data_IF_917144183705
#
_entry.id   IF_917144183705
#
_cell.length_a   1.000
_cell.length_b   1.000
_cell.length_c   1.000
_cell.angle_alpha   90.00
_cell.angle_beta   90.00
_cell.angle_gamma   90.00
#
_symmetry.space_group_name_H-M   'P 1'
#
loop_
_entity.id
_entity.type
_entity.pdbx_description
1 polymer ?
#
# COMPACT_ATOMS: atom_id res chain seq x y z
N UNK A 1 -5.39 6.52 19.54
CA UNK A 1 -6.54 6.90 19.31
C UNK A 1 -7.04 7.32 18.13
N UNK A 2 -7.22 6.27 16.92
CA UNK A 2 -7.72 6.65 15.89
C UNK A 2 -8.63 7.76 15.90
N UNK A 3 -8.65 8.86 14.88
CA UNK A 3 -9.94 10.10 14.55
C UNK A 3 -10.10 9.79 13.04
N UNK A 4 -11.34 9.41 12.57
CA UNK A 4 -12.06 9.22 11.43
C UNK A 4 -12.50 10.86 10.80
N UNK A 5 -12.55 10.90 9.79
CA UNK A 5 -13.55 12.17 9.11
C UNK A 5 -13.38 12.12 7.90
N UNK A 6 -14.60 12.31 7.70
CA UNK A 6 -14.68 12.97 6.07
C UNK A 6 -14.13 14.43 5.45
N UNK A 7 -13.23 14.42 4.54
CA UNK A 7 -12.38 15.47 3.86
C UNK A 7 -13.47 15.46 2.55
N UNK A 8 -14.36 16.64 2.49
CA UNK A 8 -14.94 16.84 1.38
C UNK A 8 -13.86 17.56 0.20
N UNK A 9 -13.79 17.04 -0.92
CA UNK A 9 -12.96 17.25 -2.14
C UNK A 9 -13.64 18.30 -2.83
N UNK A 10 -12.98 19.33 -3.30
CA UNK A 10 -13.38 20.42 -4.47
C UNK A 10 -14.86 20.18 -5.53
N UNK A 11 -14.43 18.76 -6.20
CA UNK A 11 -14.71 17.99 -7.21
C UNK A 11 -16.16 17.35 -6.67
N UNK A 12 -16.58 17.81 -5.72
CA UNK A 12 -17.88 16.87 -4.32
C UNK A 12 -17.89 15.77 -4.23
N UNK A 13 -16.83 15.11 -4.14
CA UNK A 13 -16.67 13.94 -3.81
C UNK A 13 -15.68 14.20 -2.26
N UNK A 14 -15.72 12.41 -1.65
CA UNK A 14 -15.45 12.74 -0.12
C UNK A 14 -14.59 11.76 -0.32
N UNK A 15 -13.51 11.38 1.01
CA UNK A 15 -12.38 10.97 1.61
C UNK A 15 -12.77 10.62 2.68
N UNK A 16 -13.01 8.99 3.14
CA UNK A 16 -12.95 9.21 4.52
C UNK A 16 -11.40 8.95 4.56
N UNK A 17 -11.12 9.68 6.07
CA UNK A 17 -10.09 9.82 6.52
C UNK A 17 -9.73 9.73 8.25
N UNK A 18 -8.65 8.62 8.00
CA UNK A 18 -8.39 8.23 9.54
C UNK A 18 -6.63 9.06 9.83
N UNK A 19 -6.56 9.16 11.03
CA UNK A 19 -5.81 10.12 12.01
C UNK A 19 -5.32 9.81 12.92
N UNK A 20 -3.70 9.26 13.36
CA UNK A 20 -3.54 9.56 14.93
C UNK A 20 -3.62 10.09 15.93
N UNK A 21 -3.44 12.02 15.00
CA UNK A 21 -3.81 13.05 15.07
C UNK A 21 -1.97 13.68 16.48
N UNK A 22 -2.03 14.77 16.96
CA UNK A 22 -1.06 14.65 18.01
C UNK A 22 0.58 15.41 17.44
N UNK A 23 1.70 15.81 18.24
CA UNK A 23 2.49 16.11 17.62
C UNK A 23 3.33 14.72 17.12
N UNK A 24 4.17 15.28 15.94
CA UNK A 24 5.20 13.94 15.20
C UNK A 24 5.63 14.59 14.61
N UNK A 25 7.10 13.35 14.78
CA UNK A 25 8.25 13.29 14.24
C UNK A 25 8.28 13.32 13.02
N UNK A 26 7.69 12.45 12.94
CA UNK A 26 7.54 11.97 11.50
C UNK A 26 5.77 11.30 10.90
N UNK A 27 5.30 12.00 10.17
CA UNK A 27 3.69 11.53 9.47
C UNK A 27 3.83 10.06 8.28
N UNK A 28 3.20 9.20 8.77
CA UNK A 28 3.57 7.97 7.50
C UNK A 28 2.15 7.94 7.03
N UNK A 29 1.82 8.20 5.71
CA UNK A 29 0.75 7.55 5.32
C UNK A 29 0.79 6.54 4.83
N UNK A 30 -0.35 5.39 5.31
CA UNK A 30 -0.44 3.93 5.15
C UNK A 30 -1.44 4.10 3.60
N UNK A 31 -1.12 2.96 3.07
CA UNK A 31 -1.81 2.64 1.88
C UNK A 31 -2.38 1.47 1.87
N UNK A 32 -3.60 0.95 2.49
CA UNK A 32 -4.30 -0.20 2.52
C UNK A 32 -3.94 -1.00 1.08
N UNK A 33 -4.27 -2.36 1.79
CA UNK A 33 -4.19 -3.53 0.97
C UNK A 33 -5.83 -3.64 0.35
N UNK A 34 -5.63 -4.93 -0.66
CA UNK A 34 -6.62 -4.95 -1.62
C UNK A 34 -7.77 -6.57 -0.87
N UNK A 35 -8.78 -6.54 -1.01
CA UNK A 35 -9.82 -5.51 -0.81
C UNK A 35 -9.64 -5.20 1.50
N UNK A 36 -9.08 -4.03 1.42
CA UNK A 36 -9.41 -3.25 3.01
C UNK A 36 -9.99 -2.17 3.11
N UNK A 37 -10.00 -1.71 4.45
CA UNK A 37 -10.64 -0.09 4.60
C UNK A 37 -9.19 0.33 4.96
N UNK A 38 -9.02 1.93 4.90
CA UNK A 38 -7.98 2.51 4.91
C UNK A 38 -7.63 2.64 6.63
N UNK A 39 -8.05 2.23 7.41
CA UNK A 39 -7.52 2.32 8.76
C UNK A 39 -5.74 1.92 8.76
N UNK A 40 -5.17 2.97 9.72
CA UNK A 40 -3.55 2.42 9.66
C UNK A 40 -3.63 0.95 10.75
N UNK A 41 -2.28 0.39 10.50
CA UNK A 41 -2.47 -1.08 10.82
C UNK A 41 -2.36 -0.76 12.06
N UNK A 42 -3.00 -1.69 13.03
CA UNK A 42 -3.52 -1.57 14.70
C UNK A 42 -2.55 -2.40 15.34
N UNK A 43 -1.60 -3.48 14.50
CA UNK A 43 -0.48 -4.28 15.45
C UNK A 43 0.84 -3.28 15.30
N UNK A 44 0.58 -2.16 14.57
CA UNK A 44 1.84 -0.92 14.98
C UNK A 44 1.73 0.00 15.47
N UNK A 45 0.54 0.42 15.69
CA UNK A 45 -0.18 1.64 16.48
C UNK A 45 1.19 1.97 17.97
N UNK A 46 1.23 0.71 18.69
CA UNK A 46 2.30 1.20 20.19
C UNK A 46 3.87 1.55 19.54
N UNK A 47 4.29 0.87 18.71
CA UNK A 47 5.51 1.23 18.09
C UNK A 47 5.50 2.33 17.77
N UNK A 48 4.15 2.89 16.28
CA UNK A 48 4.73 4.17 16.18
C UNK A 48 4.71 5.31 16.74
N UNK A 49 3.64 5.21 17.98
CA UNK A 49 3.66 5.96 19.61
C UNK A 49 5.23 6.00 20.03
N UNK A 50 6.06 5.27 20.12
CA UNK A 50 7.06 4.90 20.82
C UNK A 50 8.05 5.63 20.31
N UNK A 51 8.06 5.82 18.53
CA UNK A 51 9.08 6.16 17.25
C UNK A 51 8.26 7.76 17.39
N UNK A 52 7.47 8.31 17.69
CA UNK A 52 6.72 9.73 17.21
C UNK A 52 6.44 9.57 15.48
N UNK A 53 5.39 8.85 15.65
CA UNK A 53 5.32 8.69 14.37
C UNK A 53 3.48 8.73 14.11
N UNK A 54 2.73 9.47 13.74
CA UNK A 54 1.62 9.87 13.20
C UNK A 54 1.25 9.27 12.02
N UNK A 55 -0.41 8.55 12.08
CA UNK A 55 -0.22 7.41 10.72
C UNK A 55 -1.40 8.54 10.49
N UNK A 56 -1.41 9.13 8.79
CA UNK A 56 -2.83 8.97 8.35
C UNK A 56 -2.59 8.35 7.05
N UNK A 57 -3.96 7.91 6.71
CA UNK A 57 -4.70 7.07 6.15
C UNK A 57 -6.28 7.54 5.55
N UNK A 58 -6.30 6.96 4.28
CA UNK A 58 -7.88 7.29 4.20
C UNK A 58 -8.30 5.75 3.10
N UNK A 59 -9.54 5.37 3.39
CA UNK A 59 -10.18 4.62 2.46
C UNK A 59 -9.91 5.10 1.28
N UNK A 60 -9.50 4.52 -0.34
CA UNK A 60 -9.09 4.65 -1.57
C UNK A 60 -10.82 4.62 -1.73
N UNK A 61 -10.89 5.29 -3.24
CA UNK A 61 -12.39 5.21 -3.55
C UNK A 61 -12.62 4.28 -4.04
N UNK A 62 -14.16 4.49 -3.39
CA UNK A 62 -14.70 3.23 -3.87
C UNK A 62 -14.53 1.87 -2.59
N UNK A 63 -14.30 2.42 -1.21
CA UNK A 63 -14.09 1.26 -0.23
C UNK A 63 -15.02 2.61 0.58
N UNK A 64 -15.14 1.77 1.64
CA UNK A 64 -16.03 2.53 3.11
C UNK A 64 -16.66 3.70 3.11
N UNK A 65 -16.40 5.05 3.58
CA UNK A 65 -16.88 6.05 3.27
C UNK A 65 -16.26 7.30 2.66
N UNK A 66 -15.93 6.63 1.34
CA UNK A 66 -14.96 7.24 -0.07
C UNK A 66 -15.63 6.99 -1.24
N UNK A 67 -15.90 8.17 -1.73
CA UNK A 67 -16.66 8.18 -2.71
C UNK A 67 -16.05 7.70 -3.65
N UNK A 68 -17.01 6.48 -4.93
CA UNK A 68 -16.19 5.57 -5.92
C UNK A 68 -16.06 7.19 -6.89
N UNK A 69 -14.80 6.56 -7.43
CA UNK A 69 -14.15 7.23 -8.80
C UNK A 69 -13.88 6.12 -9.80
N UNK A 70 -14.65 6.19 -10.84
CA UNK A 70 -14.91 5.31 -11.79
C UNK A 70 -13.43 5.39 -12.80
N UNK A 71 -13.09 4.04 -13.03
CA UNK A 71 -11.57 4.76 -13.91
C UNK A 71 -10.15 4.83 -13.63
N UNK A 72 -10.29 5.12 -11.75
CA UNK A 72 -9.32 5.14 -11.57
C UNK A 72 -7.89 4.32 -11.52
N UNK A 73 -6.42 5.13 -11.70
CA UNK A 73 -5.37 4.29 -11.72
C UNK A 73 -4.65 4.34 -10.40
N UNK A 74 -3.64 3.42 -10.36
CA UNK A 74 -2.97 3.08 -9.18
C UNK A 74 -2.38 4.65 -9.02
N UNK A 75 -1.99 5.82 -9.91
CA UNK A 75 -1.30 7.10 -9.91
C UNK A 75 -2.79 8.21 -8.96
N UNK A 76 -4.12 8.21 -9.00
CA UNK A 76 -4.77 9.00 -8.63
C UNK A 76 -4.54 9.00 -6.95
N UNK A 77 -4.00 7.92 -6.49
CA UNK A 77 -3.43 7.59 -4.92
C UNK A 77 -2.80 9.27 -4.69
N UNK A 78 -2.13 9.70 -5.34
CA UNK A 78 -1.30 11.09 -4.85
C UNK A 78 -1.65 12.40 -4.93
N UNK A 79 -2.98 12.41 -5.76
CA UNK A 79 -3.85 13.36 -6.00
C UNK A 79 -4.83 13.19 -4.62
N UNK A 80 -5.39 11.72 -3.81
CA UNK A 80 -5.83 11.91 -3.07
C UNK A 80 -5.00 12.12 -1.59
N UNK A 81 -3.58 11.47 -1.60
CA UNK A 81 -2.88 11.85 -0.63
C UNK A 81 -2.40 13.23 -0.23
N UNK A 82 -2.53 14.09 -1.35
CA UNK A 82 -2.18 15.49 -1.56
C UNK A 82 -3.43 16.01 -0.97
N UNK A 83 -4.63 16.02 -0.94
CA UNK A 83 -6.02 16.64 -0.48
C UNK A 83 -5.59 16.23 0.73
N UNK A 84 -5.46 15.01 1.51
CA UNK A 84 -5.41 14.87 2.77
C UNK A 84 -4.70 15.97 3.23
N UNK A 85 -3.33 15.40 2.80
CA UNK A 85 -1.97 16.42 3.50
C UNK A 85 -2.20 17.35 3.48
N UNK A 86 -2.85 18.37 2.42
CA UNK A 86 -3.33 20.09 2.28
C UNK A 86 -4.20 20.44 3.71
N UNK A 87 -5.32 19.39 3.48
CA UNK A 87 -6.18 19.45 4.77
C UNK A 87 -5.74 19.18 5.88
N UNK A 88 -4.36 18.96 6.22
CA UNK A 88 -4.12 18.70 7.71
C UNK A 88 -3.04 19.48 7.61
N UNK A 89 -2.47 19.66 7.30
CA UNK A 89 -1.26 20.65 6.81
C UNK A 89 -0.13 20.29 7.12
N UNK A 90 0.26 18.82 6.31
CA UNK A 90 1.05 18.32 6.16
C UNK A 90 2.06 18.87 4.88
N UNK A 91 3.36 19.13 4.99
CA UNK A 91 4.05 19.50 4.33
C UNK A 91 4.81 18.42 3.71
N UNK A 92 5.69 17.64 4.41
CA UNK A 92 6.32 16.03 3.81
C UNK A 92 6.14 15.24 4.88
N UNK A 93 6.07 13.78 4.30
CA UNK A 93 6.02 12.84 4.99
C UNK A 93 6.37 11.30 4.30
N UNK A 94 5.98 10.27 5.17
CA UNK A 94 6.77 9.27 4.79
C UNK A 94 5.57 8.13 4.05
N UNK A 95 5.74 7.51 3.17
CA UNK A 95 4.53 6.70 2.52
C UNK A 95 4.84 5.08 3.06
N UNK A 96 3.63 4.15 3.57
CA UNK A 96 4.10 2.88 3.56
C UNK A 96 2.89 1.73 3.10
N UNK A 97 3.25 0.92 2.31
CA UNK A 97 1.86 -0.08 2.23
C UNK A 97 2.14 -1.68 1.89
N UNK A 98 0.98 -2.06 1.57
CA UNK A 98 1.01 -3.42 1.63
C UNK A 98 0.11 -4.05 0.60
N UNK A 99 0.90 -5.21 -0.09
CA UNK A 99 -0.24 -6.30 -1.31
C UNK A 99 -0.64 -4.43 -2.54
N UNK A 100 -2.00 -4.90 -2.98
CA UNK A 100 -1.92 -3.19 -3.79
C UNK A 100 -2.15 -1.88 -2.99
N UNK A 101 -1.81 -1.67 -1.66
CA UNK A 101 -1.24 -0.50 -1.21
C UNK A 101 0.27 -0.08 -1.60
N UNK A 102 1.09 -1.45 -1.62
CA UNK A 102 2.34 -0.96 -2.17
C UNK A 102 2.17 -0.17 -3.91
N UNK A 103 1.89 -0.65 -4.34
CA UNK A 103 1.70 0.00 -5.63
C UNK A 103 1.17 1.89 -5.47
N UNK A 104 0.43 1.84 -4.98
CA UNK A 104 -0.14 3.22 -4.59
C UNK A 104 0.74 4.18 -3.83
N UNK A 105 1.06 3.22 -2.87
CA UNK A 105 2.55 4.20 -2.20
C UNK A 105 3.49 4.44 -2.93
N UNK A 106 4.30 3.51 -3.95
CA UNK A 106 5.15 3.75 -4.61
C UNK A 106 5.15 4.78 -5.92
N UNK A 107 3.59 4.71 -6.34
CA UNK A 107 3.07 6.10 -7.38
C UNK A 107 2.88 7.41 -6.61
N UNK A 108 2.55 7.03 -5.66
CA UNK A 108 2.46 8.64 -4.74
C UNK A 108 3.97 9.04 -3.83
N UNK A 109 4.93 8.47 -4.40
CA UNK A 109 6.19 8.54 -4.01
C UNK A 109 7.03 9.16 -5.44
N UNK A 110 6.79 8.68 -6.67
CA UNK A 110 7.43 8.95 -7.92
C UNK A 110 5.79 10.24 -8.28
N UNK A 111 4.83 10.47 -7.89
CA UNK A 111 4.16 11.61 -8.17
C UNK A 111 4.91 12.76 -7.51
N UNK A 112 4.76 12.75 -6.23
CA UNK A 112 5.20 13.72 -5.36
C UNK A 112 6.25 13.96 -4.57
N UNK A 113 7.65 13.81 -5.33
CA UNK A 113 8.91 13.50 -4.99
C UNK A 113 9.23 14.80 -4.16
N UNK A 114 8.57 15.76 -4.38
CA UNK A 114 9.00 16.85 -3.07
C UNK A 114 8.54 16.91 -1.89
N UNK A 115 7.22 16.12 -1.61
CA UNK A 115 6.85 15.99 -0.38
C UNK A 115 6.95 14.12 0.31
N UNK A 116 7.43 13.53 -0.32
CA UNK A 116 7.64 11.54 -0.04
C UNK A 116 9.12 12.14 0.38
N UNK A 117 9.38 11.78 1.92
CA UNK A 117 10.56 11.56 1.98
C UNK A 117 11.16 10.16 2.42
N UNK A 118 10.20 9.48 1.88
CA UNK A 118 11.11 7.95 2.39
C UNK A 118 9.80 6.91 2.19
N UNK A 119 10.00 5.99 1.03
CA UNK A 119 9.20 4.45 1.06
C UNK A 119 9.22 3.40 1.90
N UNK A 120 8.34 2.59 2.09
CA UNK A 120 8.45 1.28 2.69
C UNK A 120 7.41 0.49 1.84
N UNK A 121 7.65 -0.40 1.88
CA UNK A 121 6.48 -1.11 0.66
C UNK A 121 6.44 -2.49 1.16
N UNK A 122 5.38 -3.51 1.60
CA UNK A 122 5.63 -5.20 1.59
C UNK A 122 4.97 -5.53 0.63
N UNK A 123 4.86 -6.73 -0.11
CA UNK A 123 4.47 -7.65 -0.70
C UNK A 123 4.33 -6.82 -2.17
N UNK A 124 4.78 -6.10 -2.80
CA UNK A 124 4.52 -4.71 -3.95
C UNK A 124 3.94 -5.73 -5.36
N UNK A 125 3.28 -5.32 -5.58
CA UNK A 125 2.74 -5.24 -6.92
C UNK A 125 3.68 -4.37 -8.35
N UNK A 126 4.39 -4.90 -9.27
CA UNK A 126 5.01 -4.05 -10.67
C UNK A 126 4.21 -3.53 -11.02
N UNK A 127 4.15 -2.22 -11.98
CA UNK A 127 3.80 -2.16 -13.10
C UNK A 127 3.54 -3.20 -14.14
N UNK A 128 1.65 -3.30 -14.75
CA UNK A 128 1.22 -4.22 -15.41
C UNK A 128 2.18 -4.23 -16.56
N UNK A 129 2.76 -5.44 -16.94
CA UNK A 129 3.48 -5.33 -18.42
C UNK A 129 5.04 -5.28 -18.13
N UNK A 130 5.50 -5.48 -16.66
CA UNK A 130 6.45 -6.19 -16.38
C UNK A 130 6.71 -7.61 -16.78
N UNK A 131 8.46 -7.94 -17.02
CA UNK A 131 8.57 -9.07 -17.89
C UNK A 131 8.28 -10.56 -16.98
N UNK A 132 7.57 -11.56 -17.14
CA UNK A 132 6.88 -12.76 -16.15
C UNK A 132 6.11 -11.75 -14.98
N UNK A 133 5.13 -11.56 -15.40
CA UNK A 133 4.67 -10.70 -14.32
C UNK A 133 3.25 -11.47 -13.88
N UNK A 134 2.93 -12.27 -14.67
CA UNK A 134 2.05 -13.49 -14.14
C UNK A 134 3.00 -14.75 -13.19
N UNK A 135 4.21 -14.52 -13.54
CA UNK A 135 4.88 -15.62 -13.12
C UNK A 135 4.89 -15.91 -12.00
N UNK A 136 4.52 -17.33 -11.46
CA UNK A 136 4.56 -18.00 -10.27
C UNK A 136 3.13 -17.47 -8.92
N UNK A 137 2.34 -17.01 -9.59
CA UNK A 137 1.16 -16.38 -9.11
C UNK A 137 0.26 -17.99 -8.89
N UNK A 138 -0.39 -17.88 -7.73
CA UNK A 138 -1.39 -19.12 -7.68
C UNK A 138 -2.07 -18.79 -8.65
N UNK A 139 -2.92 -20.06 -9.25
CA UNK A 139 -4.07 -19.55 -10.01
C UNK A 139 -5.13 -18.79 -10.00
N UNK A 140 -5.68 -18.95 -8.86
CA UNK A 140 -6.90 -18.25 -8.75
C UNK A 140 -6.33 -16.41 -8.81
N UNK A 141 -5.52 -16.20 -7.84
CA UNK A 141 -4.96 -14.89 -7.98
C UNK A 141 -4.71 -14.81 -9.32
N UNK A 142 -3.66 -15.53 -10.02
CA UNK A 142 -3.42 -15.07 -11.65
C UNK A 142 -5.28 -14.87 -12.72
N UNK A 143 -6.06 -15.78 -12.07
CA UNK A 143 -7.02 -15.66 -12.92
C UNK A 143 -8.37 -14.38 -12.72
N UNK A 144 -7.66 -13.70 -11.79
CA UNK A 144 -9.00 -12.51 -10.93
C UNK A 144 -8.06 -11.37 -12.05
N UNK A 145 -7.33 -11.36 -11.97
CA UNK A 145 -6.15 -9.97 -12.33
C UNK A 145 -5.86 -10.44 -13.81
N UNK A 146 -6.21 -11.52 -14.69
CA UNK A 146 -6.19 -11.43 -16.14
C UNK A 146 -7.50 -11.42 -16.49
N UNK A 147 -8.61 -11.53 -15.72
CA UNK A 147 -10.18 -11.02 -15.67
C UNK A 147 -10.62 -9.75 -15.66
N UNK A 148 -9.67 -8.99 -14.68
CA UNK A 148 -9.35 -7.60 -15.11
C UNK A 148 -8.94 -6.74 -16.05
N UNK A 149 -7.37 -7.78 -16.73
CA UNK A 149 -7.03 -7.24 -17.93
C UNK A 149 -7.90 -7.31 -19.53
N UNK A 150 -8.60 -7.99 -18.99
CA UNK A 150 -10.36 -8.37 -20.27
C UNK A 150 -11.23 -6.90 -19.90
N UNK A 151 -11.18 -6.96 -19.00
CA UNK A 151 -11.81 -5.85 -18.53
C UNK A 151 -12.78 -5.54 -17.64
N UNK A 152 -13.64 -4.57 -17.39
CA UNK A 152 -14.70 -4.65 -16.22
C UNK A 152 -15.83 -5.92 -16.23
N UNK A 153 -16.12 -5.83 -16.88
CA UNK A 153 -17.64 -6.77 -17.50
C UNK A 153 -16.87 -8.00 -17.14
N UNK A 154 -15.93 -8.23 -17.57
CA UNK A 154 -15.00 -9.84 -17.75
C UNK A 154 -14.83 -9.91 -15.64
N UNK A 155 -14.23 -8.85 -15.12
CA UNK A 155 -13.64 -8.80 -14.05
C UNK A 155 -15.26 -9.07 -12.82
N UNK A 156 -16.31 -8.43 -13.35
CA UNK A 156 -17.52 -8.28 -12.14
C UNK A 156 -17.54 -9.68 -12.20
N UNK A 157 -18.05 -10.40 -13.66
CA UNK A 157 -18.43 -11.84 -14.07
C UNK A 157 -17.65 -12.42 -13.07
N UNK A 158 -16.21 -12.76 -12.96
CA UNK A 158 -14.99 -13.14 -12.33
C UNK A 158 -15.83 -12.98 -10.96
N UNK A 159 -15.45 -12.34 -10.47
CA UNK A 159 -15.68 -11.74 -8.69
C UNK A 159 -17.04 -12.46 -8.44
N UNK A 160 -18.44 -12.27 -9.10
CA UNK A 160 -19.71 -12.98 -9.04
C UNK A 160 -20.02 -14.64 -8.99
N UNK A 161 -18.66 -15.00 -9.28
CA UNK A 161 -18.78 -16.33 -8.98
C UNK A 161 -17.25 -17.04 -8.54
N UNK A 162 -16.20 -16.10 -8.08
CA UNK A 162 -15.12 -16.89 -7.47
C UNK A 162 -15.40 -17.11 -6.01
N UNK A 163 -14.80 -18.54 -5.87
CA UNK A 163 -14.63 -18.95 -4.94
C UNK A 163 -13.24 -18.58 -3.99
N UNK A 164 -12.87 -18.82 -2.76
CA UNK A 164 -11.83 -18.76 -1.89
C UNK A 164 -10.79 -19.40 -2.00
N UNK A 165 -9.79 -20.10 -3.02
CA UNK A 165 -8.88 -20.73 -2.79
C UNK A 165 -7.94 -20.33 -1.72
N UNK A 166 -7.78 -21.65 -0.60
CA UNK A 166 -6.75 -21.30 0.12
C UNK A 166 -5.19 -21.56 -0.08
N UNK A 167 -4.95 -21.74 -1.07
CA UNK A 167 -3.41 -22.45 -2.12
C UNK A 167 -3.21 -21.26 -2.40
N UNK A 168 -3.71 -19.60 -2.42
CA UNK A 168 -2.97 -18.43 -2.33
C UNK A 168 -2.21 -17.96 -1.11
N UNK A 169 -1.97 -18.58 -0.37
CA UNK A 169 -1.62 -18.33 0.95
C UNK A 169 -0.67 -19.58 1.31
N UNK A 170 0.52 -19.43 2.29
CA UNK A 170 1.26 -20.42 3.02
C UNK A 170 1.15 -21.05 4.16
N UNK A 171 1.38 -22.15 4.73
CA UNK A 171 1.11 -21.64 5.96
C UNK A 171 1.61 -20.82 7.45
N UNK A 172 2.41 -20.04 6.94
CA UNK A 172 3.35 -18.48 7.72
C UNK A 172 2.10 -17.71 7.65
N UNK A 173 1.72 -17.15 5.94
CA UNK A 173 0.67 -16.65 6.23
C UNK A 173 -1.21 -16.90 7.21
N UNK A 174 -1.15 -17.75 7.12
CA UNK A 174 -2.44 -18.46 8.06
C UNK A 174 -2.08 -18.68 9.42
N UNK A 175 -1.00 -18.72 9.42
CA UNK A 175 -0.50 -18.66 11.59
C UNK A 175 -0.79 -17.26 11.10
N UNK A 176 0.10 -15.98 10.61
CA UNK A 176 -0.16 -14.54 10.86
C UNK A 176 -1.55 -14.12 11.19
N UNK A 177 -2.25 -14.43 10.04
CA UNK A 177 -3.97 -14.15 10.45
C UNK A 177 -4.41 -14.52 11.22
N UNK A 178 -4.03 -15.50 12.07
CA UNK A 178 -4.93 -16.28 13.21
C UNK A 178 -4.18 -15.72 14.40
N UNK A 179 -3.00 -14.83 14.26
CA UNK A 179 -1.93 -14.62 15.74
C UNK A 179 -1.57 -12.74 14.96
N UNK A 180 -0.55 -12.66 14.87
CA UNK A 180 0.03 -10.84 14.91
C UNK A 180 -1.13 -10.18 14.19
N UNK A 181 -1.69 -10.51 13.02
CA UNK A 181 -2.20 -9.94 11.62
C UNK A 181 -3.90 -10.41 11.74
N UNK A 182 -4.88 -10.74 12.78
CA UNK A 182 -5.87 -10.93 12.98
C UNK A 182 -6.66 -9.63 12.93
N UNK A 183 -5.80 -8.90 12.78
CA UNK A 183 -6.36 -7.60 12.72
C UNK A 183 -7.04 -6.84 11.32
N UNK A 184 -6.60 -7.71 10.46
CA UNK A 184 -7.00 -7.63 9.02
C UNK A 184 -8.26 -7.99 8.37
N UNK A 185 -8.90 -9.02 9.48
CA UNK A 185 -10.06 -9.36 9.21
C UNK A 185 -10.97 -8.29 9.51
N UNK A 186 -10.51 -7.10 10.78
CA UNK A 186 -11.48 -5.89 10.82
C UNK A 186 -11.46 -5.19 10.04
N UNK A 187 -10.74 -5.07 8.55
CA UNK A 187 -10.30 -4.18 7.58
C UNK A 187 -10.73 -4.97 6.37
N UNK A 188 -10.86 -6.02 6.16
CA UNK A 188 -11.10 -6.74 5.17
C UNK A 188 -12.50 -7.39 4.95
N UNK A 189 -13.20 -7.79 6.18
CA UNK A 189 -14.16 -8.01 6.24
C UNK A 189 -15.40 -6.79 5.68
N UNK A 190 -15.76 -6.04 6.35
CA UNK A 190 -16.45 -4.95 5.74
C UNK A 190 -16.22 -4.21 4.30
N UNK A 191 -14.78 -4.64 3.62
CA UNK A 191 -14.31 -4.32 2.35
C UNK A 191 -14.94 -5.32 1.41
N UNK A 192 -15.48 -6.32 1.66
CA UNK A 192 -15.83 -7.73 0.90
C UNK A 192 -17.21 -7.27 0.27
N UNK A 193 -16.96 -7.35 -1.50
CA UNK A 193 -17.91 -6.91 -2.01
C UNK A 193 -18.00 -5.29 -2.79
N UNK A 194 -17.19 -4.95 -2.18
CA UNK A 194 -16.84 -3.13 -2.29
C UNK A 194 -16.43 -3.07 -3.66
N UNK A 195 -17.05 -2.11 -4.60
CA UNK A 195 -16.74 -1.73 -5.78
C UNK A 195 -15.30 -1.35 -5.96
N UNK A 196 -14.17 -1.03 -5.15
CA UNK A 196 -13.45 -0.55 -5.07
C UNK A 196 -12.30 -1.97 -4.91
N UNK A 197 -12.85 -3.07 -4.57
CA UNK A 197 -11.65 -4.30 -5.34
C UNK A 197 -12.11 -4.27 -6.35
N UNK A 198 -12.83 -4.08 -7.13
CA UNK A 198 -13.08 -4.11 -8.93
C UNK A 198 -12.14 -3.69 -9.59
N UNK A 199 -12.21 -1.92 -8.94
CA UNK A 199 -11.28 -1.05 -9.51
C UNK A 199 -9.85 -1.34 -8.95
N UNK A 200 -9.45 -1.75 -8.14
CA UNK A 200 -7.97 -2.09 -7.39
C UNK A 200 -7.30 -2.53 -8.90
N UNK A 201 -8.41 -3.95 -8.90
CA UNK A 201 -7.59 -4.90 -9.36
C UNK A 201 -7.70 -4.70 -10.91
N UNK A 202 -8.61 -3.40 -11.62
CA UNK A 202 -8.49 -2.40 -13.04
C UNK A 202 -7.05 -2.00 -13.31
N UNK A 203 -6.91 -1.01 -11.85
CA UNK A 203 -5.97 -0.20 -11.65
C UNK A 203 -4.79 -0.66 -11.70
N UNK A 204 -4.30 -1.72 -11.50
CA UNK A 204 -3.51 -2.66 -11.43
C UNK A 204 -2.42 -3.40 -12.71
N UNK A 205 -3.61 -3.52 -13.72
CA UNK A 205 -3.55 -3.81 -15.27
C UNK A 205 -3.48 -2.72 -15.95
N UNK A 206 -3.70 -1.75 -15.79
CA UNK A 206 -3.21 -0.56 -16.69
C UNK A 206 -2.52 0.25 -15.99
N UNK A 207 -1.72 1.18 -16.81
CA UNK A 207 -0.63 1.91 -16.60
C UNK A 207 -1.06 2.84 -15.46
N UNK A 208 -0.22 2.86 -14.64
CA UNK A 208 -0.18 3.34 -13.02
C UNK A 208 0.01 4.83 -13.11
N UNK A 209 0.44 6.03 -14.02
CA UNK A 209 0.43 6.99 -14.36
C UNK A 209 1.54 7.56 -13.83
N UNK A 210 2.69 6.83 -13.62
CA UNK A 210 3.79 7.64 -12.78
C UNK A 210 4.74 6.25 -13.36
N UNK A 211 6.38 6.96 -12.98
CA UNK A 211 7.07 5.81 -13.32
C UNK A 211 8.47 5.78 -12.33
N UNK A 212 8.56 3.77 -11.76
CA UNK A 212 9.12 3.76 -10.31
C UNK A 212 10.63 4.35 -10.53
N UNK A 213 11.02 4.52 -11.61
CA UNK A 213 12.60 4.88 -11.96
C UNK A 213 12.52 6.62 -11.43
N UNK A 214 11.23 7.16 -11.49
CA UNK A 214 10.86 8.69 -10.88
C UNK A 214 11.36 9.06 -9.61
N UNK A 215 11.10 7.66 -8.67
CA UNK A 215 11.26 7.61 -7.45
C UNK A 215 12.37 8.39 -7.16
N UNK A 216 12.69 9.28 -6.17
CA UNK A 216 13.94 10.32 -5.74
C UNK A 216 14.33 9.55 -4.04
N UNK A 217 13.49 9.26 -3.47
CA UNK A 217 13.09 9.23 -1.79
C UNK A 217 13.72 7.77 -1.84
N UNK A 218 14.67 7.73 -0.24
CA UNK A 218 14.77 5.88 -0.39
C UNK A 218 13.84 5.33 -0.14
N UNK A 219 13.71 4.43 -0.31
CA UNK A 219 12.65 3.11 -0.79
C UNK A 219 12.95 1.50 -0.10
N UNK A 220 12.30 1.32 0.67
CA UNK A 220 12.86 0.14 1.15
C UNK A 220 11.60 -1.21 0.62
N UNK A 221 11.73 -1.95 -0.15
CA UNK A 221 11.15 -3.00 -0.33
C UNK A 221 11.25 -4.30 0.55
N UNK A 222 10.17 -4.79 0.42
CA UNK A 222 10.34 -6.40 1.68
C UNK A 222 9.12 -7.46 1.06
N UNK A 223 9.54 -8.49 0.65
CA UNK A 223 8.56 -9.20 0.11
C UNK A 223 9.23 -10.82 0.80
N UNK A 224 7.69 -11.62 1.49
CA UNK A 224 8.03 -13.02 1.11
C UNK A 224 8.48 -14.01 0.05
N UNK A 225 9.61 -14.58 0.56
CA UNK A 225 10.19 -15.31 -0.73
C UNK A 225 8.99 -16.99 -1.62
N UNK A 226 8.46 -16.75 -0.27
CA UNK A 226 7.10 -17.76 -0.82
C UNK A 226 5.75 -17.10 -0.82
N UNK A 227 5.67 -16.13 -1.28
CA UNK A 227 4.74 -15.31 -1.36
C UNK A 227 3.64 -16.11 -2.98
N UNK A 228 2.76 -16.62 -3.05
CA UNK A 228 2.00 -17.32 -4.32
C UNK A 228 0.55 -16.00 -4.46
N UNK A 229 0.57 -15.32 -3.81
CA UNK A 229 -0.36 -14.24 -4.44
C UNK A 229 0.08 -13.08 -5.35
N UNK A 230 1.30 -12.39 -4.96
CA UNK A 230 1.73 -11.65 -5.36
C UNK A 230 3.76 -12.31 -5.51
N UNK A 231 4.24 -12.77 -6.78
CA UNK A 231 5.34 -13.54 -6.32
C UNK A 231 6.26 -12.34 -5.94
N UNK A 232 7.56 -12.81 -5.12
CA UNK A 232 8.93 -11.58 -5.02
C UNK A 232 9.12 -11.62 -6.19
N UNK A 233 9.12 -11.93 -6.99
CA UNK A 233 9.62 -11.65 -8.88
C UNK A 233 9.10 -10.01 -8.87
N UNK A 234 8.18 -9.51 -8.52
CA UNK A 234 7.11 -8.14 -8.55
C UNK A 234 8.51 -7.16 -7.78
N UNK A 235 8.92 -7.51 -6.43
CA UNK A 235 9.53 -6.41 -6.33
C UNK A 235 11.02 -6.87 -6.20
N UNK A 236 11.85 -8.03 -6.79
CA UNK A 236 12.73 -7.76 -7.79
C UNK A 236 12.80 -6.95 -9.07
N UNK A 237 12.08 -6.79 -9.56
CA UNK A 237 11.60 -6.02 -10.75
C UNK A 237 11.50 -4.47 -10.08
N UNK A 238 10.59 -4.25 -9.40
CA UNK A 238 11.03 -3.07 -8.77
C UNK A 238 12.19 -2.44 -8.14
N UNK A 239 12.62 -3.11 -7.47
CA UNK A 239 14.05 -2.98 -6.92
C UNK A 239 15.08 -2.69 -8.03
N UNK A 240 15.00 -2.86 -9.20
CA UNK A 240 16.19 -3.26 -10.23
C UNK A 240 15.94 -1.59 -11.14
N UNK A 241 14.44 -0.92 -11.09
CA UNK A 241 14.10 0.02 -11.76
C UNK A 241 14.12 1.25 -10.85
N UNK A 242 13.92 1.04 -9.49
CA UNK A 242 13.80 2.73 -8.73
C UNK A 242 15.32 2.50 -8.02
N UNK A 243 16.00 4.09 -8.24
CA UNK A 243 17.46 3.96 -7.82
C UNK A 243 17.41 4.16 -6.01
N UNK A 244 18.52 2.92 -6.52
CA UNK A 244 18.98 2.74 -4.82
C UNK A 244 18.45 2.28 -3.76
N UNK A 245 17.19 1.71 -4.39
CA UNK A 245 15.94 0.84 -3.35
C UNK A 245 17.34 -0.24 -3.16
N UNK A 246 16.80 -0.26 -1.60
CA UNK A 246 16.69 -1.62 -0.66
C UNK A 246 15.75 -2.99 -0.62
N UNK A 247 16.25 -3.96 -0.92
CA UNK A 247 15.45 -5.05 -1.34
C UNK A 247 15.78 -6.07 -0.44
N UNK A 248 14.45 -6.45 0.53
CA UNK A 248 14.79 -7.50 1.35
C UNK A 248 13.47 -8.57 1.38
N UNK A 249 14.53 -9.81 0.69
CA UNK A 249 13.59 -10.93 1.11
C UNK A 249 13.39 -11.69 2.04
N UNK A 250 12.17 -12.43 2.68
CA UNK A 250 12.39 -13.39 3.73
C UNK A 250 11.61 -14.47 3.19
N UNK A 251 12.30 -15.22 3.80
CA UNK A 251 12.54 -16.84 3.63
C UNK A 251 11.07 -17.74 4.44
N UNK A 252 10.39 -18.49 3.87
CA UNK A 252 9.54 -18.88 4.53
C UNK A 252 8.33 -18.03 4.15
N UNK A 253 8.01 -16.98 4.42
CA UNK A 253 7.13 -15.90 4.55
C UNK A 253 6.15 -15.79 2.49
N UNK A 254 5.20 -15.86 2.98
CA UNK A 254 4.22 -15.86 1.74
C UNK A 254 3.88 -13.42 2.14
N UNK A 255 2.34 -13.86 1.24
CA UNK A 255 1.84 -12.45 1.23
C UNK A 255 1.73 -12.00 2.54
N UNK A 256 1.35 -12.30 3.54
CA UNK A 256 0.78 -12.16 4.68
C UNK A 256 1.59 -12.12 5.71
N UNK A 257 2.30 -13.13 5.81
CA UNK A 257 3.59 -13.47 7.10
C UNK A 257 4.74 -12.55 7.28
N UNK A 258 5.11 -11.70 5.46
CA UNK A 258 6.14 -10.39 4.93
C UNK A 258 5.69 -9.62 6.50
N UNK A 259 4.42 -9.64 7.10
CA UNK A 259 3.93 -8.23 8.00
C UNK A 259 4.55 -8.47 8.93
N UNK A 260 5.04 -9.51 9.41
CA UNK A 260 5.46 -9.56 10.85
C UNK A 260 7.07 -8.90 10.71
N UNK A 261 7.49 -8.41 9.74
CA UNK A 261 8.02 -7.48 9.15
C UNK A 261 7.91 -6.21 9.81
N UNK A 262 6.65 -5.79 9.78
CA UNK A 262 6.22 -4.51 9.35
C UNK A 262 6.77 -3.57 10.41
N UNK A 263 7.17 -3.75 11.59
CA UNK A 263 7.63 -2.89 12.39
C UNK A 263 9.55 -2.78 12.48
N UNK A 264 9.84 -3.82 11.09
CA UNK A 264 11.17 -3.21 10.76
C UNK A 264 11.00 -2.07 10.03
N UNK A 265 10.03 -2.04 9.04
CA UNK A 265 10.01 -1.28 8.20
C UNK A 265 9.63 0.00 8.85
N UNK A 266 8.40 0.28 9.78
CA UNK A 266 8.29 1.37 10.27
C UNK A 266 9.36 2.09 10.92
N UNK A 267 10.64 1.30 11.54
CA UNK A 267 11.40 1.34 12.25
C UNK A 267 12.57 2.63 11.03
N UNK A 268 12.95 1.37 9.84
CA UNK A 268 13.45 2.08 8.99
C UNK A 268 13.25 3.69 8.90
N UNK A 269 11.66 3.65 7.90
CA UNK A 269 11.22 4.58 7.90
C UNK A 269 11.35 5.73 8.89
N UNK A 270 11.22 5.99 10.14
CA UNK A 270 11.90 6.67 11.39
C UNK A 270 13.04 7.25 11.39
N UNK A 271 13.44 5.80 10.77
CA UNK A 271 15.49 6.45 11.16
C UNK A 271 15.73 7.53 9.82
N UNK A 272 15.19 7.13 8.37
CA UNK A 272 15.35 8.07 7.23
C UNK A 272 14.99 10.02 7.51
N UNK A 273 14.62 10.04 8.30
CA UNK A 273 13.96 11.59 8.83
C UNK A 273 15.05 11.96 10.07
N UNK A 274 15.91 11.32 10.69
CA UNK A 274 16.70 11.43 11.27
C UNK A 274 17.98 12.02 10.49
N UNK A 275 18.72 11.65 9.47
CA UNK A 275 19.58 11.15 8.92
C UNK A 275 19.41 12.54 7.77
N UNK A 276 18.33 13.65 7.71
CA UNK A 276 17.99 14.19 6.80
C UNK A 276 18.14 15.88 8.13
N UNK A 277 17.79 15.50 9.10
CA UNK A 277 18.46 16.98 10.39
C UNK A 277 19.63 16.97 10.41
N UNK A 278 20.33 15.39 10.64
CA UNK A 278 22.35 15.94 10.67
C UNK A 278 22.83 16.74 9.52
N UNK A 279 22.37 16.33 8.33
CA UNK A 279 22.67 17.28 7.01
C UNK A 279 22.53 18.15 6.92
N UNK A 280 21.67 19.18 8.04
CA UNK A 280 21.54 20.56 7.94
C UNK A 280 22.50 21.67 9.19
N UNK A 281 22.93 20.46 10.03
CA UNK A 281 23.08 21.45 11.09
C UNK A 281 25.08 21.22 10.48
N UNK A 282 24.99 20.33 9.68
CA UNK A 282 26.99 20.30 9.44
C UNK A 282 27.11 21.32 8.11
N UNK A 283 26.49 22.43 7.85
CA UNK A 283 26.49 22.92 6.51
C UNK A 283 26.67 24.41 7.27
N UNK A 284 27.25 24.69 8.23
CA UNK A 284 27.16 26.32 9.12
C UNK A 284 28.74 26.23 9.82
#
# INVERSE_FOLDING_TARGET
>A
MVIETDLALPDGRTLHVYDTGGPARLTVFWHHGTPNLGAPPGPLLPLAESLGVRWVSHDRPGYGGSTHLPDRTVGNAAECVAAVADALGIGEFAVMGHSGGSSHALATAALLPGRVKAVAVLAAVAPFGAEGWFDGMAAASAASLRAAAEGRAVKEKHEATAEFDPAVFTKADFAALAGSWSWLDDVVRPALGAVGLIDDDLAYVTPWGGDPAAITAPTLLMHGADDRMIPATHSKWLASRIPGAELRLTPGDGHISVLDHAADALTWLAAQDSSASDATTGAM
#
